data_IF_805190651402
#
_entry.id   IF_805190651402
#
_cell.length_a   1.000
_cell.length_b   1.000
_cell.length_c   1.000
_cell.angle_alpha   90.00
_cell.angle_beta   90.00
_cell.angle_gamma   90.00
#
_symmetry.space_group_name_H-M   'P 1'
#
loop_
_entity.id
_entity.type
_entity.pdbx_description
1 polymer ?
#
# COMPACT_ATOMS: atom_id res chain seq x y z
N UNK A 1 13.12 -4.82 -16.05
CA UNK A 1 12.73 -5.31 -14.77
C UNK A 1 12.31 -5.73 -13.44
N UNK A 2 13.58 -6.15 -12.87
CA UNK A 2 13.73 -6.32 -11.84
C UNK A 2 13.13 -5.42 -11.01
N UNK A 3 14.03 -4.01 -11.62
CA UNK A 3 13.64 -2.63 -10.68
C UNK A 3 12.59 -2.42 -10.14
N UNK A 4 11.37 -2.58 -11.54
CA UNK A 4 10.33 -2.24 -11.38
C UNK A 4 9.34 -3.08 -10.41
N UNK A 5 9.52 -4.70 -10.68
CA UNK A 5 9.09 -5.17 -9.00
C UNK A 5 9.44 -4.87 -7.76
N UNK A 6 10.72 -4.60 -7.60
CA UNK A 6 10.88 -4.46 -6.55
C UNK A 6 10.86 -2.97 -6.09
N UNK A 7 10.63 -1.30 -7.07
CA UNK A 7 9.97 -0.67 -6.75
C UNK A 7 8.25 -0.79 -6.37
N UNK A 8 7.61 -1.46 -6.99
CA UNK A 8 6.20 -2.16 -6.86
C UNK A 8 6.45 -2.55 -5.21
N UNK A 9 7.04 -3.65 -5.19
CA UNK A 9 7.19 -4.40 -3.76
C UNK A 9 7.50 -3.35 -2.55
N UNK A 10 8.24 -1.97 -2.60
CA UNK A 10 9.03 -1.34 -2.05
C UNK A 10 7.54 -0.71 -1.63
N UNK A 11 7.18 -0.03 -2.47
CA UNK A 11 5.48 0.91 -2.72
C UNK A 11 4.46 -0.14 -1.94
N UNK A 12 4.40 -1.29 -1.99
CA UNK A 12 3.26 -1.91 -1.43
C UNK A 12 3.39 -1.40 0.02
N UNK A 13 5.16 -2.29 0.46
CA UNK A 13 5.16 -2.10 2.04
C UNK A 13 5.36 -0.99 2.53
N UNK A 14 5.23 0.40 2.25
CA UNK A 14 5.28 1.60 2.85
C UNK A 14 3.83 2.00 2.59
N UNK A 15 2.98 1.14 1.49
CA UNK A 15 1.32 1.86 1.86
C UNK A 15 1.05 0.82 2.92
N UNK A 16 1.30 -0.27 2.99
CA UNK A 16 0.95 -1.01 4.35
C UNK A 16 1.28 -0.36 5.88
N UNK A 17 2.30 0.37 5.41
CA UNK A 17 2.99 1.00 6.85
C UNK A 17 2.42 2.47 6.80
N UNK A 18 1.56 2.80 5.50
CA UNK A 18 1.40 4.17 5.63
C UNK A 18 2.65 5.29 5.67
N UNK A 19 3.46 5.53 4.98
CA UNK A 19 4.94 6.02 5.33
C UNK A 19 5.28 6.12 3.67
N UNK A 20 4.68 7.45 3.20
CA UNK A 20 5.24 7.60 1.61
C UNK A 20 6.76 8.08 1.44
N UNK A 21 7.09 7.15 0.76
CA UNK A 21 8.59 8.28 0.42
C UNK A 21 8.18 9.08 -1.13
N UNK A 22 8.80 9.95 -0.48
CA UNK A 22 8.92 10.89 -2.15
C UNK A 22 9.70 10.64 -3.15
N UNK A 23 10.81 10.30 -2.36
CA UNK A 23 12.10 10.67 -3.39
C UNK A 23 11.65 9.17 -4.36
N UNK A 24 11.43 8.38 -3.83
CA UNK A 24 11.16 7.18 -4.79
C UNK A 24 9.83 6.74 -5.69
N UNK A 25 8.70 7.69 -5.24
CA UNK A 25 7.55 8.30 -5.75
C UNK A 25 7.90 9.39 -7.07
N UNK A 26 9.06 10.30 -7.30
CA UNK A 26 9.64 10.99 -7.80
C UNK A 26 10.93 10.09 -9.15
N UNK A 27 11.30 9.19 -8.63
CA UNK A 27 11.96 8.83 -9.51
C UNK A 27 11.07 8.01 -11.03
N UNK A 28 12.34 8.92 -11.97
CA UNK A 28 12.07 9.25 -13.46
C UNK A 28 11.49 7.66 -14.14
N UNK A 29 12.23 6.37 -13.45
CA UNK A 29 12.32 5.07 -14.09
C UNK A 29 11.58 4.41 -13.37
N UNK A 30 11.30 4.39 -12.01
CA UNK A 30 10.33 3.36 -11.52
C UNK A 30 9.54 3.88 -10.21
N UNK A 31 9.15 5.22 -10.22
CA UNK A 31 7.89 6.44 -9.64
C UNK A 31 6.81 5.46 -10.04
N UNK A 32 6.70 5.18 -11.08
CA UNK A 32 5.16 4.91 -11.20
C UNK A 32 4.82 3.06 -11.11
N UNK A 33 5.65 2.30 -10.74
CA UNK A 33 5.58 1.40 -10.25
C UNK A 33 5.77 1.14 -8.28
N UNK A 34 6.65 2.09 -7.92
CA UNK A 34 6.52 2.84 -6.59
C UNK A 34 5.22 3.55 -6.05
N UNK A 35 4.54 3.49 -6.63
CA UNK A 35 2.98 4.54 -6.76
C UNK A 35 1.76 3.73 -6.69
N UNK A 36 1.88 2.59 -7.65
CA UNK A 36 1.32 1.33 -8.04
C UNK A 36 1.19 0.90 -6.61
N UNK A 37 2.37 0.36 -6.53
CA UNK A 37 2.28 -0.64 -5.08
C UNK A 37 1.95 -0.54 -4.11
N UNK A 38 2.27 1.53 -3.93
CA UNK A 38 1.72 2.05 -2.70
C UNK A 38 0.55 1.95 -2.21
N UNK A 39 -0.20 2.51 -3.47
CA UNK A 39 -1.95 2.60 -3.75
C UNK A 39 -2.03 1.14 -3.22
N UNK A 40 -1.85 -0.26 -4.05
CA UNK A 40 -2.54 -1.19 -3.56
C UNK A 40 -2.10 -1.51 -2.02
N UNK A 41 -1.20 -1.18 -1.69
CA UNK A 41 -0.90 -1.28 0.04
C UNK A 41 -1.78 -0.63 0.89
N UNK A 42 -2.11 0.73 0.43
CA UNK A 42 -3.20 1.46 1.10
C UNK A 42 -5.06 0.95 1.02
N UNK A 43 -4.99 0.26 -0.09
CA UNK A 43 -6.39 -0.65 -0.71
C UNK A 43 -6.21 -1.71 0.52
N UNK A 44 -5.41 -2.51 0.62
CA UNK A 44 -5.56 -3.97 1.39
C UNK A 44 -5.55 -3.36 2.92
N UNK A 45 -5.19 -1.98 3.26
CA UNK A 45 -5.15 -2.08 5.17
C UNK A 45 -6.31 -1.21 5.05
N UNK A 46 -7.18 -0.35 4.02
CA UNK A 46 -8.55 -0.03 4.18
C UNK A 46 -9.42 -1.65 4.49
N UNK A 47 -9.31 -2.63 2.81
CA UNK A 47 -9.91 -4.04 3.33
C UNK A 47 -9.78 -4.97 5.08
N UNK A 48 -8.74 -4.44 5.24
CA UNK A 48 -8.22 -5.11 6.75
C UNK A 48 -9.40 -4.40 7.52
N UNK A 49 -9.22 -2.90 7.81
CA UNK A 49 -9.93 -2.15 8.49
C UNK A 49 -11.30 -2.15 8.86
N UNK A 50 -12.08 -1.78 7.47
CA UNK A 50 -13.40 -2.63 7.37
C UNK A 50 -13.82 -4.12 7.67
N UNK A 51 -12.90 -4.75 7.51
CA UNK A 51 -12.55 -6.29 8.19
C UNK A 51 -12.73 -6.29 9.56
N UNK A 52 -12.21 -5.51 10.10
CA UNK A 52 -12.24 -5.70 11.97
C UNK A 52 -13.79 -4.56 11.69
N UNK A 53 -13.78 -3.67 11.27
CA UNK A 53 -15.07 -3.24 12.23
C UNK A 53 -16.23 -3.78 11.56
N UNK A 54 -16.74 -4.72 10.94
CA UNK A 54 -17.57 -5.71 10.74
C UNK A 54 -17.49 -6.76 11.95
N UNK A 55 -16.39 -7.09 12.58
CA UNK A 55 -16.68 -7.99 13.91
C UNK A 55 -17.07 -7.27 14.65
N UNK A 56 -16.66 -5.53 15.06
CA UNK A 56 -16.80 -5.15 16.15
C UNK A 56 -18.43 -5.20 16.44
N UNK A 57 -18.76 -4.54 15.11
CA UNK A 57 -20.22 -4.15 15.06
C UNK A 57 -21.10 -5.52 15.31
N UNK A 58 -20.69 -7.02 14.72
CA UNK A 58 -21.29 -7.97 15.28
C UNK A 58 -21.18 -8.36 16.71
N UNK A 59 -19.96 -8.45 16.96
CA UNK A 59 -19.77 -8.47 18.53
C UNK A 59 -20.49 -7.83 19.83
N UNK A 60 -21.27 -6.88 19.28
CA UNK A 60 -22.04 -5.16 20.08
C UNK A 60 -23.31 -6.54 19.66
N UNK A 61 -23.90 -7.12 19.14
CA UNK A 61 -25.56 -7.14 18.57
C UNK A 61 -25.67 -8.89 19.88
#
# INVERSE_FOLDING_TARGET
MDDEIRAYDTGRTDGIAGRRDNVKAGDPDTGADYRMGFLDGRIEVFHLLAAVRRIQDEATD
#
